data_IF_844813724418
#
_entry.id   IF_844813724418
#
_cell.length_a   1.000
_cell.length_b   1.000
_cell.length_c   1.000
_cell.angle_alpha   90.00
_cell.angle_beta   90.00
_cell.angle_gamma   90.00
#
_symmetry.space_group_name_H-M   'P 1'
#
loop_
_entity.id
_entity.type
_entity.pdbx_description
1 polymer ?
#
# COMPACT_ATOMS: atom_id res chain seq x y z
N UNK A 1 5.43 -46.96 24.24
CA UNK A 1 5.63 -45.41 24.41
C UNK A 1 4.31 -45.00 23.52
N UNK A 2 3.22 -44.65 24.26
CA UNK A 2 1.79 -44.43 23.57
C UNK A 2 2.04 -42.81 23.15
N UNK A 3 2.62 -41.97 23.71
CA UNK A 3 2.36 -40.89 23.49
C UNK A 3 3.62 -40.07 23.93
N UNK A 4 3.81 -38.86 23.31
CA UNK A 4 4.92 -38.06 23.87
C UNK A 4 4.67 -36.74 24.39
N UNK A 5 5.67 -36.28 25.52
CA UNK A 5 5.44 -34.62 26.15
C UNK A 5 6.35 -34.03 25.73
N UNK A 6 6.39 -32.76 25.50
CA UNK A 6 7.13 -31.73 25.62
C UNK A 6 7.47 -30.74 26.81
N UNK A 7 8.27 -30.98 27.61
CA UNK A 7 8.29 -29.66 28.83
C UNK A 7 9.42 -28.30 28.36
N UNK A 8 8.82 -27.40 28.62
CA UNK A 8 9.22 -26.23 28.58
C UNK A 8 10.18 -26.17 29.54
N UNK A 9 11.35 -25.81 29.58
CA UNK A 9 12.06 -25.24 30.62
C UNK A 9 13.37 -23.98 30.51
N UNK A 10 13.07 -23.24 29.56
CA UNK A 10 13.42 -21.46 29.43
C UNK A 10 12.51 -21.49 28.60
N UNK A 11 12.61 -19.73 28.41
CA UNK A 11 12.00 -18.90 27.66
C UNK A 11 10.00 -18.78 28.61
N UNK A 12 10.03 -17.63 27.60
CA UNK A 12 8.25 -17.55 28.52
C UNK A 12 7.25 -17.86 27.45
N UNK A 13 6.25 -17.93 28.00
CA UNK A 13 5.00 -18.45 26.98
C UNK A 13 4.33 -16.98 26.35
N UNK A 14 5.11 -15.82 26.47
CA UNK A 14 4.90 -14.47 25.72
C UNK A 14 5.63 -14.10 25.29
N UNK A 15 5.87 -13.77 23.92
CA UNK A 15 7.31 -13.16 23.02
C UNK A 15 6.66 -11.66 22.40
N UNK A 16 7.95 -10.89 22.87
CA UNK A 16 7.68 -9.60 21.95
C UNK A 16 7.90 -9.74 20.46
N UNK A 17 6.78 -9.22 19.18
CA UNK A 17 7.19 -9.08 18.51
C UNK A 17 8.87 -8.86 17.94
N UNK A 18 9.28 -9.77 17.21
CA UNK A 18 10.62 -8.93 16.45
C UNK A 18 11.71 -9.19 17.66
N UNK A 19 10.97 -9.84 18.74
CA UNK A 19 12.46 -10.72 19.87
C UNK A 19 13.04 -11.66 19.18
N UNK A 20 14.21 -11.64 18.48
CA UNK A 20 15.32 -12.93 17.80
C UNK A 20 15.88 -13.28 18.87
N UNK A 21 16.04 -12.45 19.67
CA UNK A 21 17.72 -12.87 21.02
C UNK A 21 17.00 -14.01 22.37
N UNK A 22 15.77 -13.78 22.46
CA UNK A 22 15.47 -14.68 23.69
C UNK A 22 15.19 -16.39 23.45
N UNK A 23 16.08 -17.14 23.91
CA UNK A 23 16.22 -18.69 23.80
C UNK A 23 14.73 -19.20 24.22
N UNK A 24 13.97 -20.17 23.84
CA UNK A 24 13.46 -20.84 24.28
C UNK A 24 14.18 -22.29 24.08
N UNK A 25 13.78 -23.05 25.21
CA UNK A 25 14.17 -24.00 25.61
C UNK A 25 13.11 -25.72 25.78
N UNK A 26 13.17 -27.04 25.18
CA UNK A 26 12.18 -27.69 25.23
C UNK A 26 13.15 -29.13 25.76
N UNK A 27 12.60 -30.21 26.78
CA UNK A 27 12.45 -31.58 26.75
C UNK A 27 12.08 -32.17 26.04
N UNK A 28 12.18 -33.02 25.51
CA UNK A 28 11.72 -33.96 24.97
C UNK A 28 11.43 -35.36 25.68
N UNK A 29 10.25 -35.55 25.60
CA UNK A 29 9.99 -36.62 26.88
C UNK A 29 8.67 -37.69 26.35
N UNK A 30 8.44 -38.84 27.20
CA UNK A 30 7.74 -39.92 26.95
C UNK A 30 6.52 -39.69 27.74
N UNK A 31 5.53 -40.55 27.55
CA UNK A 31 4.19 -40.36 28.54
C UNK A 31 4.41 -40.44 29.70
N UNK A 32 5.60 -40.89 30.64
CA UNK A 32 6.07 -40.67 31.95
C UNK A 32 6.55 -39.62 31.88
N UNK A 33 6.87 -39.10 31.15
CA UNK A 33 7.89 -37.64 31.53
C UNK A 33 9.68 -37.63 31.43
N UNK A 34 9.65 -38.97 31.15
CA UNK A 34 11.09 -39.65 31.33
C UNK A 34 12.21 -39.30 29.81
N UNK A 35 13.35 -39.49 29.97
CA UNK A 35 14.05 -39.02 28.72
C UNK A 35 14.01 -40.46 27.45
N UNK A 36 13.91 -40.07 26.60
CA UNK A 36 13.59 -40.81 25.44
C UNK A 36 15.23 -41.37 24.93
N UNK A 37 15.24 -42.88 24.52
CA UNK A 37 16.86 -42.73 23.22
C UNK A 37 16.64 -42.04 22.15
N UNK A 38 16.76 -40.94 21.70
CA UNK A 38 17.25 -40.59 20.49
C UNK A 38 18.52 -40.66 19.94
N UNK A 39 18.43 -41.52 18.75
CA UNK A 39 19.26 -41.90 17.87
C UNK A 39 19.76 -40.74 17.22
N UNK A 40 18.80 -39.59 16.63
CA UNK A 40 19.03 -38.55 15.92
C UNK A 40 19.91 -37.65 17.07
N UNK A 41 20.81 -36.98 16.43
CA UNK A 41 21.50 -35.68 16.84
C UNK A 41 20.50 -33.90 16.27
N UNK A 42 19.49 -33.89 15.96
CA UNK A 42 19.02 -32.90 15.21
C UNK A 42 17.68 -33.04 15.37
N UNK A 43 16.65 -32.15 15.46
CA UNK A 43 15.34 -31.75 15.74
C UNK A 43 14.74 -30.87 14.93
N UNK A 44 13.15 -31.17 14.27
CA UNK A 44 12.95 -29.81 13.83
C UNK A 44 11.48 -29.41 14.33
N UNK A 45 11.92 -27.94 14.92
CA UNK A 45 11.03 -27.42 15.82
C UNK A 45 10.01 -26.37 14.55
N UNK A 46 8.78 -26.71 14.76
CA UNK A 46 7.64 -25.95 14.03
C UNK A 46 6.67 -25.45 14.97
N UNK A 47 6.01 -24.22 14.52
CA UNK A 47 5.52 -23.25 14.86
C UNK A 47 3.71 -23.07 14.08
N UNK A 48 2.55 -23.60 14.47
CA UNK A 48 1.75 -23.52 13.65
C UNK A 48 0.57 -22.89 14.10
N UNK A 49 -0.03 -21.49 13.13
CA UNK A 49 -1.28 -21.02 14.02
C UNK A 49 -2.35 -22.15 14.20
N UNK A 50 -3.47 -21.60 14.70
CA UNK A 50 -5.10 -21.94 14.88
C UNK A 50 -5.43 -22.58 13.48
N UNK A 51 -4.73 -22.16 12.53
CA UNK A 51 -4.97 -22.47 10.74
C UNK A 51 -4.33 -23.72 10.67
N UNK A 52 -3.19 -24.00 11.06
CA UNK A 52 -2.35 -25.08 10.90
C UNK A 52 -1.04 -24.82 9.97
N UNK A 53 -1.15 -23.20 9.64
CA UNK A 53 -0.40 -23.18 8.88
C UNK A 53 1.27 -23.07 9.51
N UNK A 54 2.09 -23.41 8.85
CA UNK A 54 3.57 -23.37 9.57
C UNK A 54 4.27 -21.81 9.61
N UNK A 55 4.49 -20.83 10.16
CA UNK A 55 5.10 -20.15 10.32
C UNK A 55 6.11 -19.75 11.02
N UNK A 56 7.06 -20.62 11.55
CA UNK A 56 8.44 -20.83 11.89
C UNK A 56 8.78 -22.58 11.89
N UNK A 57 9.53 -22.33 10.92
CA UNK A 57 10.13 -24.13 10.73
C UNK A 57 11.89 -23.96 10.87
N UNK A 58 12.52 -24.87 11.79
CA UNK A 58 14.07 -24.80 12.07
C UNK A 58 14.39 -25.60 12.87
N UNK A 59 15.42 -26.31 12.13
CA UNK A 59 16.40 -26.86 12.15
C UNK A 59 17.05 -27.21 13.75
N UNK A 60 17.72 -27.68 14.65
CA UNK A 60 17.95 -27.85 16.10
C UNK A 60 19.10 -29.08 16.24
N UNK A 61 19.94 -28.72 17.04
CA UNK A 61 20.37 -29.48 17.61
C UNK A 61 20.34 -29.88 18.58
N UNK A 62 20.41 -31.74 19.30
CA UNK A 62 19.80 -32.00 20.14
C UNK A 62 21.32 -32.08 21.54
N UNK A 63 20.62 -31.49 22.34
CA UNK A 63 21.68 -30.76 23.52
C UNK A 63 21.79 -31.85 24.45
N UNK A 64 22.75 -32.82 24.91
CA UNK A 64 22.73 -34.08 25.64
C UNK A 64 21.87 -34.51 25.86
N UNK A 65 21.05 -35.13 26.60
CA UNK A 65 20.07 -36.13 26.37
C UNK A 65 18.41 -36.60 26.30
N UNK A 66 18.30 -34.58 25.63
CA UNK A 66 16.98 -35.06 24.64
C UNK A 66 16.23 -33.59 25.14
N UNK A 67 17.28 -32.13 25.26
CA UNK A 67 17.20 -30.88 24.99
C UNK A 67 16.91 -30.41 23.53
N UNK A 68 16.55 -29.64 23.44
CA UNK A 68 16.29 -28.48 21.85
C UNK A 68 16.44 -27.19 22.67
N UNK A 69 17.42 -26.18 22.16
CA UNK A 69 17.19 -24.80 22.69
C UNK A 69 17.79 -23.83 21.17
N UNK A 70 16.75 -23.01 21.09
CA UNK A 70 16.65 -22.38 19.92
C UNK A 70 15.99 -20.99 19.73
N UNK A 71 16.73 -20.19 18.87
CA UNK A 71 16.02 -18.50 18.89
C UNK A 71 14.94 -18.87 17.81
N UNK A 72 14.17 -17.78 17.73
CA UNK A 72 13.13 -17.70 17.07
C UNK A 72 14.19 -16.44 15.92
N UNK A 73 14.51 -16.84 14.85
CA UNK A 73 15.42 -16.00 13.94
C UNK A 73 14.44 -15.95 12.46
N UNK A 74 13.35 -15.79 12.69
CA UNK A 74 12.11 -14.99 12.09
C UNK A 74 11.20 -14.16 12.47
N UNK A 75 10.53 -13.41 11.61
CA UNK A 75 9.72 -12.63 11.94
C UNK A 75 8.39 -13.35 12.14
N UNK A 76 7.43 -13.14 12.92
CA UNK A 76 6.28 -13.77 13.54
C UNK A 76 5.20 -12.85 13.54
N UNK A 77 3.58 -13.28 12.87
CA UNK A 77 2.73 -12.31 13.03
C UNK A 77 1.98 -12.46 14.49
N UNK A 78 1.51 -11.60 15.08
CA UNK A 78 0.78 -11.45 16.90
C UNK A 78 0.04 -12.51 16.30
N UNK A 79 0.38 -14.02 17.09
CA UNK A 79 -1.03 -14.97 17.04
C UNK A 79 -0.52 -15.77 18.10
N UNK A 80 -1.33 -16.44 18.65
CA UNK A 80 -0.88 -17.86 19.19
C UNK A 80 -0.70 -19.08 18.18
N UNK A 81 0.91 -19.38 18.54
CA UNK A 81 1.51 -20.79 17.71
C UNK A 81 1.34 -21.94 18.77
N UNK A 82 0.60 -22.84 18.29
CA UNK A 82 1.40 -24.64 18.94
C UNK A 82 2.72 -24.96 18.07
N UNK A 83 3.22 -25.36 19.18
CA UNK A 83 4.68 -25.35 18.59
C UNK A 83 4.65 -26.96 19.02
N UNK A 84 5.04 -27.88 17.63
CA UNK A 84 5.57 -29.33 17.49
C UNK A 84 6.96 -29.62 17.60
N UNK A 85 8.26 -30.48 17.46
CA UNK A 85 9.25 -30.96 17.65
C UNK A 85 9.00 -31.97 17.24
N UNK A 86 10.06 -32.11 15.74
CA UNK A 86 9.94 -33.42 15.46
C UNK A 86 11.36 -34.07 15.38
N UNK A 87 11.85 -35.59 16.32
CA UNK A 87 12.72 -35.85 16.81
C UNK A 87 12.89 -37.63 16.45
N UNK A 88 13.90 -38.24 15.74
CA UNK A 88 13.70 -39.50 16.08
C UNK A 88 12.50 -40.48 15.96
N UNK A 89 11.64 -40.23 14.43
CA UNK A 89 10.46 -40.39 13.76
C UNK A 89 9.57 -40.29 14.97
N UNK A 90 9.30 -39.40 16.23
CA UNK A 90 8.53 -38.80 16.49
C UNK A 90 7.97 -37.46 16.75
N UNK A 91 7.32 -36.99 17.24
CA UNK A 91 6.61 -35.70 17.12
C UNK A 91 6.19 -35.47 18.31
N UNK A 92 6.66 -34.05 19.61
CA UNK A 92 6.65 -33.78 20.42
C UNK A 92 6.05 -32.65 20.59
N UNK A 93 4.76 -32.44 21.73
CA UNK A 93 4.03 -33.47 22.04
C UNK A 93 3.12 -34.16 21.12
N UNK A 94 2.89 -35.49 21.64
CA UNK A 94 1.68 -35.98 20.22
C UNK A 94 -0.04 -35.99 20.72
N UNK A 95 0.14 -35.66 21.79
CA UNK A 95 -1.12 -35.81 22.50
C UNK A 95 -2.30 -34.59 23.09
N UNK A 96 -0.99 -33.59 23.14
CA UNK A 96 -1.65 -32.18 23.53
C UNK A 96 -0.64 -31.19 23.28
N UNK A 97 -1.00 -30.00 23.54
CA UNK A 97 -0.54 -29.04 22.98
C UNK A 97 0.73 -28.24 23.62
N UNK A 98 1.68 -27.52 23.36
CA UNK A 98 1.92 -25.92 23.67
C UNK A 98 1.90 -25.27 22.93
N UNK A 99 1.96 -23.90 23.45
CA UNK A 99 1.41 -22.84 23.02
C UNK A 99 2.61 -21.91 23.49
N UNK A 100 2.73 -20.59 22.36
CA UNK A 100 3.07 -19.46 22.77
C UNK A 100 2.91 -18.36 21.90
N UNK A 101 2.58 -17.16 22.64
CA UNK A 101 1.57 -15.91 22.38
C UNK A 101 2.75 -15.04 22.24
N UNK A 102 2.51 -14.42 20.67
CA UNK A 102 3.51 -13.31 20.15
C UNK A 102 2.83 -12.37 20.21
N UNK A 103 3.10 -11.19 20.71
CA UNK A 103 2.25 -9.78 21.17
C UNK A 103 3.25 -8.60 20.64
N UNK A 104 1.91 -7.63 20.22
CA UNK A 104 2.99 -6.62 19.95
C UNK A 104 4.31 -5.62 20.94
N UNK A 105 5.39 -5.44 20.28
CA UNK A 105 6.12 -4.88 20.62
C UNK A 105 6.31 -3.23 20.72
N UNK A 106 6.49 -2.71 21.66
CA UNK A 106 6.63 -1.16 21.99
C UNK A 106 6.73 -0.28 20.89
N UNK A 107 7.95 -0.74 20.03
CA UNK A 107 8.43 -0.72 18.85
C UNK A 107 7.09 -1.36 17.80
N UNK A 108 7.07 -0.13 16.73
CA UNK A 108 6.16 -0.70 15.44
C UNK A 108 7.46 -1.69 14.27
N UNK A 109 7.25 -3.07 14.48
CA UNK A 109 7.97 -4.10 13.90
C UNK A 109 7.02 -4.19 12.87
N UNK A 110 8.19 -3.96 11.85
CA UNK A 110 7.20 -4.54 10.33
C UNK A 110 8.34 -5.68 9.85
N UNK A 111 7.30 -6.49 9.39
CA UNK A 111 8.06 -7.93 8.80
C UNK A 111 9.01 -7.91 8.17
N UNK A 112 9.92 -8.52 8.18
CA UNK A 112 11.04 -8.54 6.88
C UNK A 112 10.43 -8.84 5.67
N UNK A 113 9.11 -9.60 5.64
CA UNK A 113 8.37 -9.92 4.41
C UNK A 113 7.55 -8.88 3.88
N UNK A 114 6.94 -7.58 4.94
CA UNK A 114 6.77 -6.18 4.66
C UNK A 114 7.63 -5.58 4.31
N UNK A 115 9.17 -6.05 3.87
CA UNK A 115 10.34 -5.08 3.49
C UNK A 115 10.55 -5.73 2.16
N UNK A 116 9.50 -6.07 1.15
CA UNK A 116 10.30 -6.03 -0.49
C UNK A 116 9.72 -4.94 -1.10
N UNK A 117 10.24 -3.57 -0.87
CA UNK A 117 10.36 -2.28 -1.71
C UNK A 117 12.05 -1.57 -2.70
N UNK A 118 12.84 -2.17 -1.80
CA UNK A 118 13.88 -2.11 -2.28
C UNK A 118 15.44 -2.82 -1.66
N UNK A 119 15.64 -3.44 -3.05
CA UNK A 119 16.88 -3.90 -2.94
C UNK A 119 18.22 -3.01 -2.09
N UNK A 120 19.03 -3.58 -1.44
CA UNK A 120 20.11 -2.61 -0.37
C UNK A 120 20.90 -2.01 -1.64
N UNK A 121 21.91 -0.89 -1.63
CA UNK A 121 22.89 -0.67 -2.49
C UNK A 121 23.84 -1.75 -2.90
N UNK A 122 24.45 -2.31 -1.97
CA UNK A 122 25.19 -3.50 -2.47
C UNK A 122 24.74 -4.28 -2.84
N UNK A 123 23.28 -5.08 -2.58
CA UNK A 123 23.12 -6.34 -3.31
C UNK A 123 22.33 -5.61 -4.70
N UNK A 124 21.92 -4.33 -5.06
CA UNK A 124 22.19 -3.82 -6.63
C UNK A 124 23.24 -3.61 -7.35
N UNK A 125 24.31 -3.23 -6.21
CA UNK A 125 25.57 -3.59 -7.08
C UNK A 125 26.23 -4.81 -7.40
N UNK A 126 26.14 -5.57 -6.39
CA UNK A 126 27.08 -7.22 -7.22
C UNK A 126 25.54 -7.29 -8.17
N UNK A 127 24.77 -7.48 -8.70
CA UNK A 127 24.63 -7.30 -9.59
C UNK A 127 24.74 -7.21 -10.51
N UNK A 128 24.62 -5.57 -10.57
CA UNK A 128 25.14 -4.65 -11.68
C UNK A 128 26.56 -5.15 -12.25
N UNK A 129 27.94 -5.60 -10.63
CA UNK A 129 28.94 -5.82 -11.14
C UNK A 129 29.06 -7.51 -12.18
N UNK A 130 28.26 -7.93 -11.43
CA UNK A 130 28.07 -9.57 -12.42
C UNK A 130 27.10 -10.06 -13.86
N UNK A 131 26.48 -8.04 -14.08
CA UNK A 131 25.92 -8.61 -16.06
C UNK A 131 25.85 -7.44 -16.41
N UNK A 132 26.87 -6.08 -16.40
CA UNK A 132 26.77 -4.62 -16.69
C UNK A 132 28.14 -4.06 -17.02
N UNK A 133 28.08 -4.46 -18.50
CA UNK A 133 29.58 -3.08 -18.71
C UNK A 133 29.10 -2.01 -19.90
N UNK A 134 29.59 -0.99 -20.19
CA UNK A 134 30.07 0.24 -21.30
C UNK A 134 29.59 1.22 -21.27
N UNK A 135 30.88 2.59 -21.71
CA UNK A 135 30.66 3.52 -21.33
C UNK A 135 29.70 4.44 -21.46
N UNK A 136 29.19 5.35 -20.17
CA UNK A 136 27.96 6.62 -19.80
C UNK A 136 28.39 7.36 -21.16
N UNK A 137 27.81 8.23 -21.30
CA UNK A 137 27.39 9.38 -22.37
C UNK A 137 27.85 10.45 -21.63
N UNK A 138 27.52 11.75 -21.90
CA UNK A 138 27.86 13.09 -21.40
C UNK A 138 26.44 13.08 -20.74
N UNK A 139 26.47 14.06 -19.47
CA UNK A 139 25.05 14.72 -19.38
C UNK A 139 24.15 15.54 -20.35
N UNK A 140 22.86 15.21 -20.17
CA UNK A 140 21.30 15.54 -20.34
C UNK A 140 21.38 17.17 -20.49
N UNK A 141 20.47 17.88 -21.54
CA UNK A 141 20.37 19.39 -21.27
C UNK A 141 19.13 19.68 -19.92
N UNK A 142 19.65 21.03 -19.26
CA UNK A 142 18.58 21.15 -18.16
C UNK A 142 16.91 21.55 -18.81
N UNK A 143 16.05 21.57 -18.30
CA UNK A 143 14.93 22.10 -18.22
C UNK A 143 14.78 23.60 -18.65
N UNK A 144 15.51 24.84 -18.51
CA UNK A 144 15.80 25.57 -18.88
C UNK A 144 16.14 26.10 -20.47
N UNK A 145 17.74 24.96 -20.71
CA UNK A 145 18.08 24.68 -22.11
C UNK A 145 16.91 24.15 -23.07
N UNK A 146 16.13 23.23 -22.66
CA UNK A 146 15.16 22.59 -24.03
C UNK A 146 14.33 23.91 -23.77
N UNK A 147 13.79 24.85 -22.77
CA UNK A 147 12.76 25.54 -23.13
C UNK A 147 13.05 26.91 -23.99
N UNK A 148 14.47 27.15 -23.85
CA UNK A 148 15.17 28.10 -24.84
C UNK A 148 14.65 27.37 -26.27
N UNK A 149 15.16 25.95 -26.07
CA UNK A 149 14.92 25.42 -27.48
C UNK A 149 13.76 25.19 -28.40
N UNK A 150 12.78 25.22 -27.46
CA UNK A 150 11.54 25.34 -27.89
C UNK A 150 11.02 26.81 -28.69
N UNK A 151 12.23 27.96 -28.71
CA UNK A 151 11.55 29.38 -29.60
C UNK A 151 11.29 30.48 -28.77
N UNK A 152 11.46 29.62 -27.31
CA UNK A 152 10.96 31.09 -25.59
C UNK A 152 11.91 31.97 -25.72
N UNK A 153 11.75 32.71 -25.59
CA UNK A 153 13.10 34.12 -25.33
C UNK A 153 12.90 34.23 -23.43
N UNK A 154 13.80 34.56 -23.06
CA UNK A 154 13.62 34.88 -21.87
C UNK A 154 14.34 35.04 -20.53
N UNK A 155 14.74 35.44 -19.43
CA UNK A 155 15.20 34.92 -18.10
C UNK A 155 15.07 33.88 -17.51
N UNK A 156 15.93 33.35 -16.95
CA UNK A 156 15.53 32.21 -16.11
C UNK A 156 14.04 32.33 -15.15
N UNK A 157 14.26 33.53 -14.29
CA UNK A 157 13.29 33.99 -13.68
C UNK A 157 11.63 34.17 -14.48
N UNK A 158 11.49 34.59 -16.04
CA UNK A 158 10.36 34.57 -16.78
C UNK A 158 9.89 32.98 -16.91
N UNK A 159 11.36 32.09 -17.34
CA UNK A 159 10.40 30.75 -17.54
C UNK A 159 10.16 30.26 -15.92
N UNK A 160 10.57 30.10 -14.83
CA UNK A 160 9.77 29.78 -13.70
C UNK A 160 8.61 30.59 -13.56
N UNK A 161 8.31 31.37 -13.90
CA UNK A 161 6.92 32.56 -14.21
C UNK A 161 5.98 31.63 -15.00
N UNK A 162 6.53 30.87 -15.89
CA UNK A 162 5.90 30.18 -16.88
C UNK A 162 5.42 28.87 -16.48
N UNK A 163 5.70 28.53 -15.33
CA UNK A 163 5.10 26.81 -14.83
C UNK A 163 3.99 27.42 -13.84
N UNK A 164 3.77 28.55 -13.57
CA UNK A 164 2.76 29.03 -12.77
C UNK A 164 1.17 28.85 -13.45
N UNK A 165 0.48 27.80 -12.86
CA UNK A 165 -1.12 27.83 -12.63
C UNK A 165 -1.35 28.85 -12.30
N UNK A 166 -3.21 29.14 -12.55
CA UNK A 166 -3.40 30.55 -12.23
C UNK A 166 -3.84 30.82 -10.56
N UNK A 167 -3.08 29.84 -9.59
CA UNK A 167 -2.87 30.66 -8.52
C UNK A 167 -2.29 29.76 -7.53
N UNK A 168 -0.89 29.50 -7.84
CA UNK A 168 0.22 28.56 -7.29
C UNK A 168 1.59 29.74 -7.14
N UNK A 169 2.24 29.06 -5.94
CA UNK A 169 3.67 29.78 -5.57
C UNK A 169 4.26 28.64 -6.99
N UNK A 170 5.54 29.28 -7.11
CA UNK A 170 6.85 29.01 -8.31
C UNK A 170 7.37 27.79 -7.42
N UNK A 171 7.56 26.81 -8.66
CA UNK A 171 7.95 25.47 -8.23
C UNK A 171 9.56 25.84 -7.56
N UNK A 172 10.45 26.75 -7.34
CA UNK A 172 11.58 27.59 -6.85
C UNK A 172 11.38 28.41 -5.61
N UNK A 173 9.79 28.41 -5.07
CA UNK A 173 9.66 28.52 -3.86
C UNK A 173 8.87 28.03 -3.32
N UNK A 174 8.39 26.56 -4.07
CA UNK A 174 8.49 25.42 -3.33
C UNK A 174 9.19 24.36 -2.13
N UNK A 175 10.84 25.25 -3.43
CA UNK A 175 11.69 24.24 -3.03
C UNK A 175 12.44 25.07 -2.03
N UNK A 176 12.36 26.49 -1.75
CA UNK A 176 12.79 27.15 -0.72
C UNK A 176 12.15 26.63 0.67
N UNK A 177 10.34 26.51 0.13
CA UNK A 177 9.49 26.42 1.67
C UNK A 177 9.67 24.80 2.14
N UNK A 178 10.14 23.64 1.16
CA UNK A 178 11.04 22.74 1.96
C UNK A 178 12.32 22.54 2.63
N UNK A 179 12.43 23.90 2.57
CA UNK A 179 14.18 23.97 3.61
C UNK A 179 14.94 24.12 2.76
N UNK A 180 15.30 23.82 1.26
CA UNK A 180 16.69 24.22 0.28
C UNK A 180 16.72 25.49 0.57
N UNK A 181 17.81 25.85 0.03
CA UNK A 181 18.49 27.27 0.23
C UNK A 181 19.33 27.49 -0.88
N UNK A 182 19.72 28.62 -1.12
CA UNK A 182 20.31 28.74 -2.92
C UNK A 182 19.56 29.50 -3.81
N UNK A 183 20.56 30.13 -5.14
CA UNK A 183 19.93 30.74 -6.05
C UNK A 183 18.65 29.72 -6.98
N UNK A 184 18.28 30.89 -7.98
CA UNK A 184 17.03 29.87 -8.90
C UNK A 184 18.05 29.25 -9.69
N UNK A 185 19.69 29.66 -9.81
CA UNK A 185 19.97 28.59 -10.83
C UNK A 185 20.78 27.25 -9.68
N UNK A 186 21.08 27.36 -8.50
CA UNK A 186 20.84 25.78 -7.99
C UNK A 186 19.74 25.28 -7.75
N UNK A 187 18.42 25.73 -7.96
CA UNK A 187 17.13 25.11 -8.33
C UNK A 187 17.93 24.18 -9.26
N UNK A 188 17.70 24.72 -10.54
CA UNK A 188 17.74 24.21 -11.57
C UNK A 188 18.60 23.35 -11.82
N UNK A 189 20.17 23.64 -11.11
CA UNK A 189 20.78 22.48 -10.97
C UNK A 189 20.49 20.99 -10.03
N UNK A 190 19.64 21.46 -9.04
CA UNK A 190 18.98 20.39 -8.51
C UNK A 190 17.94 19.11 -9.41
N UNK A 191 17.52 19.44 -10.61
CA UNK A 191 16.46 19.41 -11.15
C UNK A 191 17.23 18.88 -12.24
N UNK A 192 18.99 18.72 -12.38
CA UNK A 192 19.38 17.73 -13.69
C UNK A 192 19.54 16.71 -12.56
N UNK A 193 18.81 15.65 -13.65
CA UNK A 193 19.36 13.69 -13.30
C UNK A 193 21.15 13.95 -13.56
N UNK A 194 21.25 12.97 -12.39
CA UNK A 194 22.30 12.29 -11.83
C UNK A 194 23.39 12.14 -13.77
N UNK A 195 24.14 12.31 -13.76
CA UNK A 195 25.15 11.87 -14.84
C UNK A 195 24.79 9.69 -14.94
N UNK A 196 24.76 9.78 -15.83
CA UNK A 196 24.87 8.02 -16.30
C UNK A 196 26.34 7.70 -16.05
N UNK A 197 26.98 6.30 -15.59
CA UNK A 197 27.79 5.61 -14.73
C UNK A 197 28.76 5.76 -16.67
N UNK A 198 30.05 6.13 -16.29
CA UNK A 198 30.66 5.77 -17.27
C UNK A 198 31.43 4.33 -17.45
N UNK A 199 30.31 3.62 -17.98
CA UNK A 199 31.26 1.80 -18.38
C UNK A 199 32.25 1.95 -19.14
N UNK A 200 32.55 0.55 -19.53
CA UNK A 200 33.91 0.26 -19.29
C UNK A 200 34.31 0.22 -20.99
N UNK A 201 35.82 0.63 -21.05
CA UNK A 201 36.16 0.68 -22.38
C UNK A 201 36.96 -0.89 -23.19
N UNK A 202 36.80 -0.83 -24.22
CA UNK A 202 36.36 -2.90 -25.06
C UNK A 202 38.10 -2.92 -24.73
N UNK A 203 38.03 -4.19 -24.32
CA UNK A 203 39.57 -4.79 -24.25
C UNK A 203 40.38 -4.57 -25.27
N UNK A 204 41.20 -5.02 -24.63
CA UNK A 204 42.73 -4.59 -25.45
C UNK A 204 42.87 -5.76 -26.02
N UNK A 205 42.72 -5.62 -28.00
CA UNK A 205 43.49 -6.86 -28.35
C UNK A 205 44.20 -7.73 -28.34
N UNK A 206 44.32 -9.03 -27.73
CA UNK A 206 45.86 -9.90 -27.67
C UNK A 206 46.87 -8.87 -28.19
N UNK A 207 48.22 -8.86 -28.02
CA UNK A 207 49.58 -8.84 -28.04
C UNK A 207 49.73 -9.72 -29.43
N UNK A 208 50.43 -9.13 -30.51
CA UNK A 208 50.99 -9.70 -31.64
C UNK A 208 52.71 -9.46 -31.53
N UNK A 209 53.10 -10.71 -32.01
CA UNK A 209 54.62 -10.84 -31.87
C UNK A 209 55.45 -9.26 -32.18
N UNK A 210 56.37 -8.89 -31.61
CA UNK A 210 56.98 -7.72 -31.23
C UNK A 210 57.90 -7.05 -32.68
N UNK A 211 57.17 -6.20 -32.95
CA UNK A 211 57.54 -5.70 -34.05
C UNK A 211 58.57 -4.43 -33.53
N UNK A 212 59.54 -3.51 -34.34
CA UNK A 212 60.66 -2.51 -33.63
C UNK A 212 59.77 -1.69 -33.35
N UNK A 213 60.71 -0.57 -32.68
CA UNK A 213 60.22 0.55 -32.20
C UNK A 213 58.95 1.10 -33.13
N UNK A 214 57.50 1.72 -33.04
CA UNK A 214 57.35 3.03 -34.12
C UNK A 214 57.24 4.27 -33.20
N UNK A 215 57.11 5.57 -33.44
CA UNK A 215 57.05 6.79 -33.81
C UNK A 215 55.65 6.95 -32.90
N UNK A 216 56.27 7.71 -31.90
CA UNK A 216 55.15 8.04 -30.99
C UNK A 216 53.72 8.73 -31.82
N UNK A 217 52.37 8.14 -31.14
CA UNK A 217 50.68 8.67 -31.71
C UNK A 217 50.25 9.99 -31.42
N UNK A 218 49.87 10.78 -32.81
CA UNK A 218 49.04 11.87 -32.99
C UNK A 218 48.33 11.55 -32.20
N UNK A 219 47.30 12.66 -31.57
CA UNK A 219 46.29 12.72 -30.42
C UNK A 219 45.11 11.89 -31.39
N UNK A 220 44.07 11.48 -30.48
CA UNK A 220 42.96 11.11 -31.37
C UNK A 220 41.92 12.38 -31.77
N UNK A 221 41.09 12.07 -32.34
CA UNK A 221 40.04 13.24 -32.91
C UNK A 221 38.71 12.62 -32.18
N UNK A 222 38.52 14.02 -31.31
CA UNK A 222 37.21 14.23 -30.92
C UNK A 222 36.11 13.28 -31.07
N UNK A 223 35.34 12.66 -30.21
CA UNK A 223 34.12 12.20 -30.76
C UNK A 223 32.75 12.97 -31.22
N UNK A 224 32.15 12.07 -31.76
CA UNK A 224 30.33 12.70 -31.96
C UNK A 224 29.76 12.97 -31.52
N UNK A 225 28.78 13.98 -31.25
CA UNK A 225 27.94 14.11 -29.61
C UNK A 225 26.59 12.91 -29.71
N UNK A 226 26.21 12.30 -28.41
CA UNK A 226 25.15 11.28 -28.63
C UNK A 226 23.86 11.85 -29.50
N UNK A 227 23.04 10.79 -29.65
CA UNK A 227 21.46 11.06 -29.89
C UNK A 227 20.43 11.33 -28.66
N UNK A 228 19.97 12.45 -28.38
CA UNK A 228 19.03 12.43 -27.06
C UNK A 228 18.11 11.55 -27.00
N UNK A 229 18.33 11.11 -25.46
CA UNK A 229 17.31 9.83 -24.88
C UNK A 229 15.69 10.36 -25.17
N UNK A 230 14.89 9.23 -25.01
CA UNK A 230 13.17 9.72 -25.69
C UNK A 230 12.93 10.02 -24.03
N UNK A 231 11.95 10.82 -24.04
CA UNK A 231 11.16 11.21 -22.74
C UNK A 231 10.31 10.28 -22.32
N UNK A 232 9.83 9.59 -20.90
CA UNK A 232 8.66 9.03 -20.09
C UNK A 232 7.60 8.38 -20.95
N UNK A 233 7.17 9.32 -21.78
CA UNK A 233 5.82 10.38 -22.21
C UNK A 233 5.77 9.20 -23.50
N UNK A 234 7.59 9.56 -24.67
CA UNK A 234 7.56 8.94 -25.75
C UNK A 234 7.83 7.51 -25.32
N UNK A 235 8.41 7.28 -24.40
CA UNK A 235 8.06 5.97 -24.05
C UNK A 235 7.05 4.87 -23.99
N UNK A 236 5.90 5.60 -23.30
CA UNK A 236 5.05 5.10 -23.20
C UNK A 236 4.34 5.07 -24.21
N UNK A 237 4.13 5.79 -25.68
CA UNK A 237 3.37 5.84 -26.29
C UNK A 237 4.46 4.65 -27.45
N UNK A 238 5.64 4.46 -27.12
CA UNK A 238 6.13 3.73 -28.40
C UNK A 238 5.78 1.91 -27.70
N UNK A 239 5.43 2.15 -26.35
CA UNK A 239 4.48 0.80 -25.31
C UNK A 239 3.62 0.50 -26.53
N UNK A 240 2.55 1.06 -26.63
CA UNK A 240 1.95 0.58 -27.98
C UNK A 240 0.21 1.61 -27.30
N UNK A 241 0.75 2.76 -26.21
CA UNK A 241 -0.21 3.81 -25.26
C UNK A 241 -0.77 4.81 -26.71
N UNK A 242 -1.99 4.88 -26.66
CA UNK A 242 -2.16 6.40 -27.00
C UNK A 242 -3.04 7.33 -26.34
N UNK A 243 -2.84 8.79 -26.35
CA UNK A 243 -3.60 9.55 -25.54
C UNK A 243 -2.43 11.16 -25.56
N UNK A 244 -3.17 11.92 -24.89
CA UNK A 244 -1.98 12.91 -24.77
C UNK A 244 -1.28 12.99 -23.21
N UNK A 245 -0.14 14.06 -22.68
CA UNK A 245 0.46 13.90 -21.83
C UNK A 245 -0.70 13.73 -20.38
N UNK A 246 -1.74 13.97 -20.39
CA UNK A 246 -2.45 14.06 -18.94
C UNK A 246 -3.40 12.67 -19.17
N UNK A 247 -3.58 11.67 -20.39
CA UNK A 247 -3.69 10.86 -20.04
C UNK A 247 -2.67 9.66 -19.73
N UNK A 248 -1.41 9.92 -19.93
CA UNK A 248 -0.11 9.32 -19.57
C UNK A 248 0.17 9.45 -17.85
N UNK A 249 0.01 10.77 -16.69
CA UNK A 249 -0.02 11.24 -16.10
C UNK A 249 -1.28 10.30 -15.06
N UNK A 250 -2.25 10.29 -15.93
CA UNK A 250 -3.67 9.17 -14.85
C UNK A 250 -3.30 7.87 -15.44
N UNK A 251 -2.43 7.61 -16.30
CA UNK A 251 -1.61 5.85 -16.47
C UNK A 251 -1.14 5.69 -15.30
N UNK A 252 -0.50 6.59 -14.70
CA UNK A 252 0.73 6.51 -13.22
C UNK A 252 0.16 6.28 -11.77
N UNK A 253 -1.78 6.89 -12.08
CA UNK A 253 -2.29 6.35 -10.63
C UNK A 253 -2.34 4.70 -10.61
N UNK A 254 -2.48 4.71 -9.25
CA UNK A 254 -2.48 3.03 -8.90
C UNK A 254 -3.77 2.89 -9.58
N UNK A 255 -3.82 1.50 -10.43
CA UNK A 255 -4.90 1.16 -10.57
C UNK A 255 -6.17 0.64 -9.58
N UNK A 256 -7.12 1.61 -8.78
CA UNK A 256 -7.64 1.22 -8.14
C UNK A 256 -8.67 0.07 -8.10
N UNK A 257 -8.87 -1.10 -8.02
CA UNK A 257 -9.83 -2.08 -8.33
C UNK A 257 -10.81 -1.67 -7.82
N UNK A 258 -11.83 -1.28 -8.72
CA UNK A 258 -13.29 -1.00 -8.90
C UNK A 258 -14.29 -1.51 -8.04
N UNK A 259 -14.16 -0.97 -6.53
CA UNK A 259 -15.16 -1.90 -5.43
C UNK A 259 -15.44 -1.18 -4.34
N UNK A 260 -16.46 -1.51 -3.60
CA UNK A 260 -17.49 -1.05 -3.24
C UNK A 260 -16.51 -0.77 -1.66
N UNK A 261 -16.38 0.20 -0.92
CA UNK A 261 -15.62 0.98 0.24
C UNK A 261 -16.02 -0.45 1.11
N UNK A 262 -14.72 -1.43 1.99
CA UNK A 262 -15.02 -1.96 3.18
C UNK A 262 -14.87 -1.18 4.24
N UNK A 263 -13.88 -0.26 4.62
CA UNK A 263 -13.42 0.60 5.55
C UNK A 263 -13.27 2.11 5.43
N UNK A 264 -13.16 2.84 6.71
CA UNK A 264 -13.07 3.87 6.43
C UNK A 264 -12.22 4.78 7.45
N UNK A 265 -11.30 5.82 7.13
CA UNK A 265 -10.77 6.42 8.47
C UNK A 265 -11.36 8.33 8.26
N UNK A 266 -11.12 8.81 9.56
CA UNK A 266 -11.73 10.00 9.86
C UNK A 266 -10.61 10.77 9.86
N UNK A 267 -10.24 11.41 8.76
CA UNK A 267 -9.18 12.70 8.53
C UNK A 267 -10.32 14.49 9.12
N UNK A 268 -9.82 14.44 10.05
CA UNK A 268 -10.09 15.68 10.91
C UNK A 268 -9.25 16.96 11.02
N UNK A 269 -8.15 16.54 9.55
CA UNK A 269 -7.21 17.92 9.45
C UNK A 269 -7.91 18.79 8.62
N UNK A 270 -9.04 18.39 7.54
CA UNK A 270 -9.66 19.06 6.14
C UNK A 270 -11.01 20.02 7.31
N UNK A 271 -11.26 20.65 6.43
CA UNK A 271 -12.36 21.56 6.71
C UNK A 271 -13.35 21.20 5.54
N UNK A 272 -14.94 20.99 5.18
CA UNK A 272 -14.92 20.30 6.31
C UNK A 272 -14.41 18.95 6.47
N UNK A 273 -14.46 17.96 7.87
CA UNK A 273 -13.91 17.18 8.10
C UNK A 273 -14.12 15.86 6.80
N UNK A 274 -13.29 14.65 6.43
CA UNK A 274 -13.11 13.95 5.45
C UNK A 274 -13.61 12.29 5.83
N UNK A 275 -14.24 11.80 5.33
CA UNK A 275 -13.98 10.09 5.86
C UNK A 275 -13.37 9.61 4.35
N UNK A 276 -12.30 9.07 4.54
CA UNK A 276 -11.83 8.75 3.39
C UNK A 276 -11.78 6.99 3.08
N UNK A 277 -12.55 6.64 2.28
CA UNK A 277 -12.50 4.75 2.21
C UNK A 277 -11.47 4.42 1.56
N UNK A 278 -11.15 3.15 1.75
CA UNK A 278 -10.35 1.94 1.15
C UNK A 278 -10.01 1.80 -0.40
N UNK A 279 -11.54 2.48 -0.83
CA UNK A 279 -11.39 2.58 -2.51
C UNK A 279 -11.05 3.53 -2.86
N UNK A 280 -10.10 4.43 -1.88
CA UNK A 280 -9.78 6.04 -2.64
C UNK A 280 -11.01 7.21 -2.65
N UNK A 281 -11.87 6.42 -2.77
CA UNK A 281 -12.88 7.87 -2.36
C UNK A 281 -13.29 8.61 -1.35
N UNK A 282 -13.72 9.48 -1.41
CA UNK A 282 -13.62 11.05 -0.03
C UNK A 282 -15.18 11.07 0.00
N UNK A 283 -16.13 11.39 1.58
CA UNK A 283 -16.88 11.53 1.70
C UNK A 283 -17.26 12.71 2.55
N UNK A 284 -17.82 14.02 2.25
CA UNK A 284 -17.22 14.87 3.22
C UNK A 284 -19.14 15.77 3.34
N UNK A 285 -19.51 16.14 4.37
CA UNK A 285 -20.38 16.97 4.95
C UNK A 285 -20.46 18.25 4.85
N UNK A 286 -20.55 19.22 3.75
CA UNK A 286 -20.61 20.44 3.85
C UNK A 286 -21.07 21.38 5.43
N UNK A 287 -22.63 20.86 5.49
CA UNK A 287 -23.67 21.73 6.29
C UNK A 287 -23.23 21.03 7.60
N UNK A 288 -22.50 20.04 7.83
CA UNK A 288 -22.25 19.56 9.24
C UNK A 288 -20.56 19.23 9.49
N UNK A 289 -19.96 20.68 9.01
CA UNK A 289 -18.35 20.55 8.37
C UNK A 289 -17.68 19.87 9.29
N UNK A 290 -17.47 19.82 10.63
CA UNK A 290 -16.80 19.25 11.83
C UNK A 290 -18.05 18.36 13.12
N UNK A 291 -19.06 17.93 12.70
CA UNK A 291 -20.61 17.31 13.61
C UNK A 291 -19.92 16.22 13.95
N UNK A 292 -19.33 16.08 15.37
CA UNK A 292 -18.80 14.58 15.81
C UNK A 292 -19.78 13.66 15.46
N UNK A 293 -21.00 13.61 15.65
CA UNK A 293 -21.88 12.26 15.40
C UNK A 293 -22.15 12.05 13.98
N UNK A 294 -22.45 13.04 13.18
CA UNK A 294 -22.04 12.84 11.36
C UNK A 294 -20.85 12.14 11.27
N UNK A 295 -19.74 12.39 11.66
CA UNK A 295 -19.15 11.46 11.40
C UNK A 295 -18.10 10.16 12.29
N UNK A 296 -19.10 10.22 13.88
CA UNK A 296 -18.68 9.62 14.30
C UNK A 296 -17.86 9.22 15.27
N UNK A 297 -17.25 10.97 15.50
CA UNK A 297 -16.22 11.23 16.17
C UNK A 297 -16.57 11.00 17.82
N UNK A 298 -15.88 9.93 18.37
CA UNK A 298 -16.48 9.74 19.95
C UNK A 298 -17.64 8.94 20.22
N UNK A 299 -18.13 8.84 18.98
CA UNK A 299 -19.69 8.15 19.38
C UNK A 299 -19.66 6.62 18.38
N UNK A 300 -20.42 5.39 19.34
CA UNK A 300 -20.50 4.08 18.78
C UNK A 300 -21.95 4.34 18.04
N UNK A 301 -21.76 3.43 17.17
CA UNK A 301 -22.74 2.71 16.56
C UNK A 301 -22.85 1.28 16.76
N UNK A 302 -23.52 0.34 16.22
CA UNK A 302 -23.43 -1.05 16.04
C UNK A 302 -22.87 -2.04 15.26
N UNK A 303 -22.40 -3.12 15.82
CA UNK A 303 -21.54 -3.84 14.70
C UNK A 303 -21.16 -3.44 13.37
N UNK A 304 -20.32 -3.80 12.51
CA UNK A 304 -20.33 -3.78 10.82
C UNK A 304 -21.16 -4.80 10.35
N UNK A 305 -21.61 -5.76 11.38
CA UNK A 305 -22.83 -6.46 10.94
C UNK A 305 -24.26 -6.79 11.06
N UNK A 306 -24.47 -5.67 11.56
CA UNK A 306 -25.37 -5.11 11.82
C UNK A 306 -26.43 -4.84 11.16
N UNK A 307 -27.95 -5.24 10.87
CA UNK A 307 -28.83 -4.82 9.94
C UNK A 307 -29.82 -3.61 10.39
N UNK A 308 -29.57 -2.92 11.21
CA UNK A 308 -30.31 -1.57 11.25
C UNK A 308 -29.77 -0.75 10.17
N UNK A 309 -30.68 0.53 9.84
CA UNK A 309 -29.83 1.58 9.28
C UNK A 309 -29.64 2.44 10.52
N UNK A 310 -28.76 3.47 10.83
CA UNK A 310 -28.61 4.25 11.29
C UNK A 310 -28.31 5.58 11.14
N UNK A 311 -29.24 6.41 12.19
CA UNK A 311 -29.23 7.98 11.83
C UNK A 311 -28.09 8.55 11.70
N UNK A 312 -27.11 8.17 12.68
CA UNK A 312 -25.49 8.83 12.39
C UNK A 312 -25.08 7.48 13.45
N UNK A 313 -23.40 7.30 13.23
CA UNK A 313 -22.54 7.92 11.97
C UNK A 313 -23.01 7.70 10.67
N UNK A 314 -23.10 8.25 9.69
CA UNK A 314 -23.50 8.26 8.16
C UNK A 314 -22.84 6.96 7.57
N UNK A 315 -21.37 7.02 7.69
CA UNK A 315 -20.48 6.61 7.12
C UNK A 315 -20.71 4.79 7.21
N UNK A 316 -21.47 4.34 8.75
CA UNK A 316 -21.43 2.93 8.70
C UNK A 316 -22.47 2.32 8.13
N UNK A 317 -23.73 3.13 7.53
CA UNK A 317 -24.40 2.39 6.78
C UNK A 317 -23.96 1.95 5.67
N UNK A 318 -22.82 2.78 4.75
CA UNK A 318 -22.06 2.49 3.83
C UNK A 318 -21.23 1.30 3.99
N UNK A 319 -20.78 0.97 5.09
CA UNK A 319 -19.82 0.00 5.08
C UNK A 319 -20.84 -1.07 5.26
N UNK A 320 -21.86 -0.71 6.00
CA UNK A 320 -22.72 -2.29 6.12
C UNK A 320 -23.25 -2.63 4.71
N UNK A 321 -24.11 -1.62 4.35
CA UNK A 321 -24.29 -1.65 2.79
C UNK A 321 -23.51 -2.63 1.70
N UNK A 322 -21.89 -2.10 1.57
CA UNK A 322 -20.69 -3.02 1.03
C UNK A 322 -20.89 -4.02 1.64
N UNK A 323 -20.74 -4.63 2.56
CA UNK A 323 -20.53 -5.93 3.16
C UNK A 323 -21.86 -6.93 3.31
N UNK A 324 -22.66 -6.72 2.65
CA UNK A 324 -23.75 -7.32 2.82
C UNK A 324 -24.85 -7.07 3.91
N UNK A 325 -24.68 -7.34 4.53
CA UNK A 325 -25.41 -6.74 6.00
C UNK A 325 -26.38 -5.87 6.31
N UNK A 326 -26.53 -5.00 5.60
CA UNK A 326 -27.85 -3.69 4.93
C UNK A 326 -28.60 -4.07 3.43
N UNK A 327 -29.08 -5.03 3.33
CA UNK A 327 -29.63 -5.06 1.87
C UNK A 327 -30.43 -4.02 1.54
N UNK A 328 -30.85 -4.08 0.53
CA UNK A 328 -31.76 -3.05 0.18
C UNK A 328 -33.20 -2.47 0.62
N UNK A 329 -33.67 -3.90 0.93
CA UNK A 329 -34.71 -4.61 1.56
C UNK A 329 -34.75 -4.06 2.83
N UNK A 330 -34.16 -4.08 4.21
CA UNK A 330 -33.59 -3.26 4.88
C UNK A 330 -33.15 -2.20 5.17
N UNK A 331 -32.56 -1.30 3.90
CA UNK A 331 -32.80 0.26 3.47
C UNK A 331 -34.74 0.38 3.73
N UNK A 332 -35.69 -0.20 2.72
CA UNK A 332 -36.46 -0.14 2.34
C UNK A 332 -38.01 -0.42 3.56
N UNK A 333 -37.28 -1.07 4.39
CA UNK A 333 -38.06 -1.24 6.03
C UNK A 333 -37.49 -0.46 7.34
N UNK A 334 -36.70 0.56 6.84
CA UNK A 334 -36.22 1.40 7.83
C UNK A 334 -37.16 2.17 8.70
N UNK A 335 -36.78 2.55 9.60
CA UNK A 335 -37.61 3.83 10.62
C UNK A 335 -37.46 5.01 10.10
N UNK A 336 -38.38 5.88 10.15
CA UNK A 336 -38.86 7.29 9.68
C UNK A 336 -37.42 8.39 10.66
N UNK A 337 -37.17 8.89 9.16
CA UNK A 337 -36.43 10.02 9.84
C UNK A 337 -34.90 9.62 9.86
N UNK A 338 -34.41 8.56 9.34
CA UNK A 338 -33.23 8.35 8.74
C UNK A 338 -32.20 8.83 8.25
N UNK A 339 -32.95 9.63 7.18
CA UNK A 339 -32.46 10.52 5.79
C UNK A 339 -32.16 11.75 6.26
N UNK A 340 -32.60 12.16 7.49
CA UNK A 340 -32.41 13.58 8.00
C UNK A 340 -31.15 14.43 8.34
N UNK A 341 -29.79 14.07 8.04
CA UNK A 341 -28.52 14.34 7.81
C UNK A 341 -27.97 14.24 6.28
N UNK A 342 -28.72 13.54 5.80
CA UNK A 342 -27.55 13.32 4.45
C UNK A 342 -28.35 15.03 3.57
N UNK A 343 -27.45 15.72 4.38
CA UNK A 343 -27.75 17.43 2.76
C UNK A 343 -27.56 17.14 1.47
N UNK A 344 -28.29 18.18 0.93
CA UNK A 344 -28.20 18.37 -0.70
C UNK A 344 -26.52 18.60 -1.05
N UNK A 345 -26.17 18.97 -0.11
CA UNK A 345 -24.62 19.35 -0.24
C UNK A 345 -23.17 18.70 0.05
N UNK A 346 -23.76 17.23 0.66
CA UNK A 346 -22.92 16.04 0.77
C UNK A 346 -22.16 15.42 -0.48
N UNK A 347 -21.18 15.31 -0.62
CA UNK A 347 -20.30 15.00 -1.67
C UNK A 347 -19.85 14.15 -1.69
N UNK A 348 -18.99 13.39 -2.65
CA UNK A 348 -18.16 12.24 -2.56
C UNK A 348 -16.76 12.86 -3.82
N UNK A 349 -16.01 12.58 -3.30
CA UNK A 349 -14.48 13.08 -3.65
C UNK A 349 -14.07 11.44 -4.58
N UNK A 350 -13.61 12.20 -5.81
CA UNK A 350 -12.95 10.68 -6.25
C UNK A 350 -14.36 9.60 -6.70
N UNK A 351 -15.22 9.90 -7.20
CA UNK A 351 -16.48 9.00 -7.30
C UNK A 351 -16.07 7.72 -8.07
N UNK A 352 -16.73 6.12 -7.74
CA UNK A 352 -16.38 5.39 -9.08
C UNK A 352 -17.31 4.91 -9.72
N UNK A 353 -18.55 5.80 -9.55
CA UNK A 353 -19.51 5.68 -10.88
C UNK A 353 -19.99 7.43 -11.04
N UNK A 354 -20.29 7.52 -12.45
CA UNK A 354 -21.19 9.09 -12.59
C UNK A 354 -22.21 8.95 -12.61
N UNK A 355 -22.61 9.84 -11.46
CA UNK A 355 -24.34 10.27 -10.97
C UNK A 355 -25.19 11.22 -11.97
N UNK A 356 -24.06 11.76 -12.77
CA UNK A 356 -24.50 13.19 -13.13
C UNK A 356 -25.02 12.79 -14.30
N UNK A 357 -25.31 11.10 -15.21
CA UNK A 357 -26.25 10.92 -16.12
C UNK A 357 -27.55 10.72 -15.65
N UNK A 358 -28.43 10.33 -13.93
CA UNK A 358 -28.97 10.23 -13.41
C UNK A 358 -29.79 11.02 -12.84
N UNK A 359 -31.39 11.28 -12.96
CA UNK A 359 -32.41 12.02 -11.77
C UNK A 359 -32.96 11.26 -10.87
N UNK A 360 -32.31 12.00 -9.69
CA UNK A 360 -32.76 10.89 -8.20
C UNK A 360 -33.64 11.87 -7.82
N UNK A 361 -34.57 12.87 -7.93
CA UNK A 361 -35.79 13.70 -7.78
C UNK A 361 -36.72 12.91 -7.23
N UNK A 362 -36.93 11.97 -8.05
CA UNK A 362 -38.20 10.76 -7.46
C UNK A 362 -37.54 9.59 -6.62
N UNK A 363 -36.31 9.51 -6.47
CA UNK A 363 -35.73 8.31 -5.82
C UNK A 363 -35.63 8.23 -4.35
N UNK A 364 -36.36 7.27 -3.82
CA UNK A 364 -36.92 6.52 -2.40
C UNK A 364 -36.70 5.49 -2.28
N UNK A 365 -35.95 4.76 -0.81
CA UNK A 365 -35.86 3.38 -0.67
C UNK A 365 -36.58 3.48 0.36
N UNK A 366 -37.41 4.13 0.96
CA UNK A 366 -39.04 4.08 2.12
C UNK A 366 -39.85 5.02 1.77
N UNK A 367 -40.73 5.15 0.77
CA UNK A 367 -41.72 5.70 0.61
C UNK A 367 -42.58 6.00 1.76
N UNK A 368 -42.78 4.99 2.93
CA UNK A 368 -43.71 5.17 4.26
C UNK A 368 -42.65 6.03 5.27
N UNK A 369 -41.41 6.52 4.90
CA UNK A 369 -41.37 7.74 5.47
C UNK A 369 -42.14 8.82 5.85
N UNK A 370 -42.40 9.25 7.17
CA UNK A 370 -43.17 10.20 7.28
C UNK A 370 -42.52 11.45 7.86
N UNK A 371 -40.95 11.56 7.87
CA UNK A 371 -40.52 12.69 8.12
C UNK A 371 -39.64 12.78 6.89
N UNK A 372 -41.05 14.81 6.62
CA UNK A 372 -40.77 15.60 5.53
C UNK A 372 -39.23 15.30 5.28
N UNK A 373 -37.90 15.83 5.96
CA UNK A 373 -36.78 16.58 5.70
C UNK A 373 -36.13 14.87 5.18
N UNK A 374 -36.32 13.78 6.05
CA UNK A 374 -35.37 12.75 5.70
C UNK A 374 -36.15 12.02 4.06
N UNK A 375 -37.54 12.66 4.13
CA UNK A 375 -38.35 11.51 2.65
C UNK A 375 -37.61 12.46 1.31
N UNK A 376 -37.41 13.89 1.55
CA UNK A 376 -36.81 14.82 0.39
C UNK A 376 -35.03 14.24 0.37
N UNK A 377 -34.24 13.50 1.42
CA UNK A 377 -32.89 13.39 1.07
C UNK A 377 -32.67 11.99 1.14
N UNK A 378 -33.91 10.98 1.03
CA UNK A 378 -33.61 9.45 0.50
C UNK A 378 -32.56 9.70 -0.74
N UNK A 379 -33.02 10.67 -1.75
CA UNK A 379 -32.01 10.96 -3.05
C UNK A 379 -30.45 10.57 -2.56
N UNK A 380 -30.52 11.49 -1.61
CA UNK A 380 -28.67 11.96 -1.49
C UNK A 380 -28.09 10.86 -0.74
N UNK A 381 -28.90 9.49 -0.41
CA UNK A 381 -28.00 8.44 -0.13
C UNK A 381 -28.07 7.17 -1.03
N UNK A 382 -28.92 7.80 -1.94
CA UNK A 382 -29.20 7.05 -3.47
C UNK A 382 -27.99 7.17 -4.39
N UNK A 383 -28.02 8.53 -4.23
CA UNK A 383 -26.85 8.87 -5.17
C UNK A 383 -25.26 8.58 -4.23
N UNK A 384 -25.20 8.34 -3.28
CA UNK A 384 -24.42 8.77 -2.10
C UNK A 384 -23.04 6.92 -2.47
N UNK A 385 -24.11 6.10 -2.50
CA UNK A 385 -24.39 4.74 -2.47
C UNK A 385 -24.17 3.89 -3.78
N UNK A 386 -24.25 4.97 -5.29
CA UNK A 386 -24.00 4.78 -6.81
C UNK A 386 -22.72 5.13 -6.70
N UNK A 387 -22.38 6.49 -6.38
CA UNK A 387 -20.89 7.20 -6.52
C UNK A 387 -19.75 6.17 -5.95
N UNK A 388 -20.33 5.64 -4.66
CA UNK A 388 -19.39 4.88 -4.06
C UNK A 388 -19.11 3.57 -4.45
N UNK A 389 -19.75 3.09 -5.34
CA UNK A 389 -20.02 1.86 -5.96
C UNK A 389 -20.59 0.44 -5.46
N UNK A 390 -21.51 0.80 -4.11
CA UNK A 390 -21.87 -0.33 -3.27
C UNK A 390 -23.45 -0.59 -4.00
N UNK A 391 -24.02 0.74 -4.69
CA UNK A 391 -25.27 0.02 -5.60
C UNK A 391 -24.85 0.22 -7.03
N UNK A 392 -25.64 -0.83 -7.78
CA UNK A 392 -25.49 -0.79 -9.54
C UNK A 392 -26.34 0.06 -9.54
N UNK A 393 -26.82 0.64 -11.12
CA UNK A 393 -27.53 1.31 -11.78
C UNK A 393 -28.67 0.43 -11.56
N UNK A 394 -28.70 -0.73 -11.76
CA UNK A 394 -30.16 -1.38 -11.54
C UNK A 394 -30.97 -1.30 -10.28
N UNK A 395 -30.10 -1.25 -9.25
CA UNK A 395 -30.71 -0.97 -7.54
C UNK A 395 -30.92 0.77 -7.79
N UNK A 396 -30.25 1.00 -8.27
CA UNK A 396 -30.62 2.94 -8.14
C UNK A 396 -32.07 3.26 -9.07
N UNK A 397 -31.91 2.06 -10.21
CA UNK A 397 -33.12 2.22 -11.12
C UNK A 397 -34.51 2.26 -10.43
N UNK A 398 -34.31 0.95 -10.08
CA UNK A 398 -35.31 0.31 -8.78
C UNK A 398 -35.97 0.72 -7.95
N UNK A 399 -34.98 1.95 -7.18
CA UNK A 399 -35.49 3.05 -6.02
C UNK A 399 -36.27 4.29 -6.97
N UNK A 400 -35.84 4.30 -8.12
CA UNK A 400 -36.59 5.53 -8.93
C UNK A 400 -35.85 6.72 -9.62
N UNK A 401 -34.35 5.92 -9.51
CA UNK A 401 -33.89 6.98 -10.12
C UNK A 401 -34.11 6.96 -11.79
N UNK A 402 -34.03 7.87 -12.82
CA UNK A 402 -33.96 7.90 -13.84
C UNK A 402 -32.98 8.47 -14.68
N UNK A 403 -32.61 7.71 -15.90
CA UNK A 403 -31.38 8.05 -16.70
C UNK A 403 -31.79 9.58 -17.10
N UNK A 404 -31.23 10.64 -17.60
CA UNK A 404 -31.38 11.83 -18.09
C UNK A 404 -31.51 11.79 -19.59
N UNK A 405 -31.55 11.05 -20.17
CA UNK A 405 -31.27 11.16 -21.56
C UNK A 405 -31.17 9.62 -22.38
N UNK A 406 -32.72 9.21 -21.82
CA UNK A 406 -33.68 8.17 -22.93
C UNK A 406 -35.21 9.35 -23.32
N UNK A 407 -34.50 10.04 -24.89
CA UNK A 407 -35.59 10.81 -25.46
C UNK A 407 -35.49 10.34 -26.80
#
# INVERSE_FOLDING_TARGET
MNSTNLRRIDGGELIKQGDSSSILAFELLDEDNKKIDLTEKKAIVSFQNYNRETHFRKEVDIEGENKVSFTIDKFLDICTYNIEITAGGYVFPSDRSIEVKVVKSHDDYVAEGEIKKYATTEDVIDLIEEYGGGPAGPDGKSAYDLWLEAGNEGTIEEFLTSLIGPEGKTAYEVWLEAGHMGSPEDFLESLKGEAGEPGKDGEKGPVGPQGEPGSEGLPGKDGVEGEQGKSAYQVWLDLGNTGSEQDFIDSLKPEITHRAPTAYTLDRTTHPWTIWFDNGSGLVFPDYSTTATVYGYGYGSGGFLSQRVEKYPLAVNIIRSSNGSLSIDKWKATENGVASYWADSTKILSPLQDASQFDFGAAYYNEDDTDNLSLIRQKNIIRTMFELGVWSEADILDLGAVRKNEK
#
